data_IF_565815658283
#
_entry.id   IF_565815658283
#
_cell.length_a   1.000
_cell.length_b   1.000
_cell.length_c   1.000
_cell.angle_alpha   90.00
_cell.angle_beta   90.00
_cell.angle_gamma   90.00
#
_symmetry.space_group_name_H-M   'P 1'
#
loop_
_entity.id
_entity.type
_entity.pdbx_description
1 polymer ?
#
# COMPACT_ATOMS: atom_id res chain seq x y z
N UNK A 1 -8.45 24.02 7.30
CA UNK A 1 -9.72 22.96 6.64
C UNK A 1 -9.51 21.65 7.07
N UNK A 2 -9.70 20.77 7.13
CA UNK A 2 -9.90 18.89 7.01
C UNK A 2 -9.90 18.42 5.50
N UNK A 3 -8.76 18.00 5.26
CA UNK A 3 -8.20 17.42 3.97
C UNK A 3 -9.58 16.66 3.48
N UNK A 4 -10.47 16.63 2.58
CA UNK A 4 -11.19 15.76 2.06
C UNK A 4 -12.82 15.68 2.91
N UNK A 5 -13.20 14.62 2.74
CA UNK A 5 -14.91 14.76 3.34
C UNK A 5 -14.53 14.60 4.79
N UNK A 6 -15.37 15.30 5.66
CA UNK A 6 -15.35 15.04 7.41
C UNK A 6 -16.03 13.74 7.75
N UNK A 7 -17.23 13.77 6.99
CA UNK A 7 -18.46 12.65 7.29
C UNK A 7 -19.08 11.82 6.18
N UNK A 8 -19.60 10.36 5.97
CA UNK A 8 -19.42 10.06 4.97
C UNK A 8 -20.90 10.06 4.09
N UNK A 9 -20.30 10.14 2.64
CA UNK A 9 -21.61 10.65 1.56
C UNK A 9 -22.30 9.18 0.82
N UNK A 10 -23.43 9.73 0.35
CA UNK A 10 -24.10 8.94 -0.21
C UNK A 10 -25.51 7.83 0.84
N UNK A 11 -25.57 6.68 0.30
CA UNK A 11 -26.70 5.48 0.72
C UNK A 11 -26.52 5.54 2.14
N UNK A 12 -27.58 5.55 3.12
CA UNK A 12 -27.68 5.88 4.65
C UNK A 12 -26.43 6.41 5.07
N UNK A 13 -25.80 7.33 4.63
CA UNK A 13 -24.63 8.35 5.03
C UNK A 13 -25.05 9.41 5.55
N UNK A 14 -24.19 10.12 6.15
CA UNK A 14 -24.38 11.70 7.02
C UNK A 14 -24.58 12.33 6.21
N UNK A 15 -23.93 12.44 5.17
CA UNK A 15 -24.49 13.71 3.91
C UNK A 15 -24.79 15.39 4.44
N UNK A 16 -23.65 15.59 4.99
CA UNK A 16 -23.20 16.41 5.22
C UNK A 16 -23.22 17.74 4.13
N UNK A 17 -23.42 18.63 3.79
CA UNK A 17 -23.68 19.31 2.71
C UNK A 17 -22.85 20.11 1.83
N UNK A 18 -21.17 20.32 2.81
CA UNK A 18 -19.72 20.56 1.98
C UNK A 18 -19.54 18.88 1.29
N UNK A 19 -19.37 17.82 2.11
CA UNK A 19 -19.03 17.02 1.63
C UNK A 19 -20.05 16.04 0.49
N UNK A 20 -21.20 16.30 0.86
CA UNK A 20 -22.04 16.25 -0.69
C UNK A 20 -21.16 17.04 -2.06
N UNK A 21 -21.09 18.34 -1.60
CA UNK A 21 -20.84 19.51 -2.74
C UNK A 21 -19.27 18.78 -3.13
N UNK A 22 -18.34 18.31 -2.52
CA UNK A 22 -17.21 17.75 -3.14
C UNK A 22 -17.24 16.70 -3.28
N UNK A 23 -17.91 15.97 -3.08
CA UNK A 23 -18.02 14.32 -4.15
C UNK A 23 -18.52 14.17 -5.37
N UNK A 24 -19.51 15.28 -5.15
CA UNK A 24 -20.22 16.07 -6.46
C UNK A 24 -19.38 16.59 -7.66
N UNK A 25 -18.46 17.33 -6.81
CA UNK A 25 -17.56 17.76 -7.90
C UNK A 25 -16.25 16.79 -8.13
N UNK A 26 -16.37 15.83 -7.64
CA UNK A 26 -14.94 15.06 -7.63
C UNK A 26 -15.72 14.23 -8.51
N UNK A 27 -17.16 13.25 -8.43
CA UNK A 27 -17.78 12.75 -9.45
C UNK A 27 -17.51 13.43 -11.16
N UNK A 28 -17.65 14.45 -10.88
CA UNK A 28 -17.80 15.56 -12.07
C UNK A 28 -16.47 15.59 -12.94
N UNK A 29 -15.11 15.56 -12.10
CA UNK A 29 -13.75 15.36 -12.61
C UNK A 29 -13.71 13.99 -13.68
N UNK A 30 -14.76 12.89 -13.09
CA UNK A 30 -14.04 11.25 -13.63
C UNK A 30 -15.18 11.60 -15.17
N UNK A 31 -16.50 12.50 -14.98
CA UNK A 31 -17.00 12.51 -16.12
C UNK A 31 -16.48 12.51 -17.57
N UNK A 32 -15.48 12.83 -17.98
CA UNK A 32 -14.54 13.47 -18.97
C UNK A 32 -13.86 11.87 -19.23
N UNK A 33 -14.38 11.41 -18.42
CA UNK A 33 -13.17 9.26 -18.56
C UNK A 33 -14.74 8.74 -19.06
N UNK A 34 -15.73 9.19 -19.15
CA UNK A 34 -17.01 8.40 -19.16
C UNK A 34 -18.17 9.33 -19.49
N UNK A 35 -18.21 9.49 -20.91
CA UNK A 35 -18.88 10.79 -21.63
C UNK A 35 -20.30 10.19 -22.30
N UNK A 36 -20.75 9.02 -21.19
CA UNK A 36 -21.94 8.81 -21.47
C UNK A 36 -22.76 9.27 -20.09
N UNK A 37 -21.76 9.66 -19.25
CA UNK A 37 -22.55 10.12 -18.49
C UNK A 37 -23.28 11.57 -18.32
N UNK A 38 -24.23 11.78 -17.14
CA UNK A 38 -24.97 13.70 -17.09
C UNK A 38 -23.85 14.09 -16.00
N UNK A 39 -23.25 14.94 -16.30
CA UNK A 39 -22.85 15.76 -15.22
C UNK A 39 -23.91 16.28 -14.26
N UNK A 40 -23.68 15.87 -12.89
CA UNK A 40 -24.22 16.15 -11.45
C UNK A 40 -24.43 17.36 -11.54
N UNK A 41 -25.17 18.48 -10.90
CA UNK A 41 -25.56 19.64 -9.94
C UNK A 41 -24.58 19.51 -9.17
N UNK A 42 -23.92 20.93 -8.85
CA UNK A 42 -22.86 20.74 -7.93
C UNK A 42 -23.80 21.33 -6.09
N UNK A 43 -24.80 20.70 -5.60
CA UNK A 43 -26.01 21.34 -5.14
C UNK A 43 -25.40 21.08 -3.30
N UNK A 44 -24.92 20.23 -3.24
CA UNK A 44 -24.64 19.74 -2.01
C UNK A 44 -25.71 18.47 -1.87
N UNK A 45 -26.63 18.14 -2.46
CA UNK A 45 -27.98 17.32 -2.11
C UNK A 45 -27.60 16.10 -2.46
N UNK A 46 -27.93 15.02 -1.86
CA UNK A 46 -28.19 13.63 -1.89
C UNK A 46 -29.23 13.02 -2.69
N UNK A 47 -29.36 13.05 -3.72
CA UNK A 47 -30.46 12.33 -4.59
C UNK A 47 -30.39 11.30 -5.41
N UNK A 48 -31.00 10.65 -6.09
CA UNK A 48 -30.28 9.87 -6.71
C UNK A 48 -29.81 9.50 -8.15
N UNK A 49 -29.63 10.90 -8.25
CA UNK A 49 -28.75 11.08 -9.88
C UNK A 49 -26.86 10.89 -8.89
N UNK A 50 -27.07 11.47 -7.23
CA UNK A 50 -25.58 11.51 -7.08
C UNK A 50 -25.15 9.80 -6.59
N UNK A 51 -26.04 9.53 -5.73
CA UNK A 51 -26.23 8.00 -5.36
C UNK A 51 -25.61 6.80 -6.78
N UNK A 52 -26.58 7.06 -7.64
CA UNK A 52 -25.93 6.23 -8.93
C UNK A 52 -24.71 6.84 -9.58
N UNK A 53 -24.01 8.05 -9.63
CA UNK A 53 -23.36 7.85 -10.06
C UNK A 53 -21.96 7.70 -9.25
N UNK A 54 -22.01 7.51 -7.89
CA UNK A 54 -21.12 6.88 -6.85
C UNK A 54 -21.10 5.46 -7.22
N UNK A 55 -22.48 4.62 -7.27
CA UNK A 55 -22.49 2.90 -7.58
C UNK A 55 -21.81 2.92 -8.44
N UNK A 56 -21.86 3.87 -10.06
CA UNK A 56 -21.15 3.83 -11.00
C UNK A 56 -20.31 3.66 -10.60
N UNK A 57 -19.10 5.06 -10.42
CA UNK A 57 -18.00 5.23 -10.03
C UNK A 57 -16.91 3.86 -9.03
N UNK A 58 -17.91 3.63 -8.08
CA UNK A 58 -17.16 2.27 -7.56
C UNK A 58 -17.56 1.03 -8.34
N UNK A 59 -18.23 0.56 -9.18
CA UNK A 59 -18.25 -0.81 -9.69
C UNK A 59 -17.06 -1.01 -10.83
N UNK A 60 -17.30 0.74 -11.62
CA UNK A 60 -16.49 1.01 -12.32
C UNK A 60 -15.06 1.27 -12.15
N UNK A 61 -14.49 2.27 -11.53
CA UNK A 61 -13.31 3.18 -11.14
C UNK A 61 -12.73 2.24 -9.80
N UNK A 62 -13.27 1.88 -8.47
CA UNK A 62 -12.80 1.58 -7.56
C UNK A 62 -12.99 0.14 -7.75
N UNK A 63 -13.78 -0.95 -8.99
CA UNK A 63 -13.43 -2.33 -8.66
C UNK A 63 -14.53 -2.99 -7.58
N UNK A 64 -15.36 -2.44 -7.46
CA UNK A 64 -16.61 -2.89 -6.09
C UNK A 64 -17.03 -3.87 -7.35
N UNK A 65 -17.25 -5.06 -6.56
CA UNK A 65 -18.26 -6.26 -7.09
C UNK A 65 -19.47 -5.54 -6.81
N UNK A 66 -19.57 -5.13 -5.63
CA UNK A 66 -21.00 -4.81 -4.91
C UNK A 66 -21.05 -3.41 -4.85
N UNK A 67 -21.38 -2.65 -5.43
CA UNK A 67 -21.56 -0.81 -5.23
C UNK A 67 -22.35 -0.68 -4.13
N UNK A 68 -22.06 0.08 -3.39
CA UNK A 68 -22.66 0.16 -1.91
C UNK A 68 -23.22 1.88 -1.86
N UNK A 69 -22.83 2.73 -2.79
CA UNK A 69 -23.53 3.86 -3.17
C UNK A 69 -22.95 4.82 -2.08
N UNK A 70 -21.84 4.35 -0.86
CA UNK A 70 -21.49 5.09 -0.25
C UNK A 70 -20.08 5.46 -0.07
N UNK A 71 -19.24 6.90 0.30
CA UNK A 71 -18.08 7.28 0.19
C UNK A 71 -18.27 7.59 1.46
N UNK A 72 -17.18 6.95 2.28
CA UNK A 72 -16.67 7.01 3.47
C UNK A 72 -15.15 8.25 3.91
N UNK A 73 -15.40 9.01 4.94
CA UNK A 73 -13.81 9.67 4.68
C UNK A 73 -12.40 8.57 4.87
N UNK A 74 -11.44 8.76 3.72
CA UNK A 74 -10.00 8.34 3.54
C UNK A 74 -10.62 6.98 2.86
N UNK A 75 -11.74 5.95 2.65
CA UNK A 75 -12.11 5.00 2.53
C UNK A 75 -11.75 4.54 0.96
N UNK A 76 -12.34 3.55 0.50
CA UNK A 76 -11.46 3.19 -0.57
C UNK A 76 -12.21 4.21 -2.10
N UNK A 77 -13.62 4.20 -2.23
CA UNK A 77 -14.11 5.37 -3.08
C UNK A 77 -13.63 6.50 -3.20
N UNK A 78 -13.17 6.84 -1.98
CA UNK A 78 -12.46 8.47 -1.72
C UNK A 78 -11.31 8.16 -2.48
N UNK A 79 -10.53 7.27 -1.76
CA UNK A 79 -8.90 7.34 -2.56
C UNK A 79 -8.81 7.22 -4.16
N UNK A 80 -10.05 6.39 -4.46
CA UNK A 80 -10.02 6.48 -6.51
C UNK A 80 -10.01 8.17 -6.87
N UNK A 81 -11.17 8.40 -5.93
CA UNK A 81 -11.82 9.99 -6.67
C UNK A 81 -10.88 10.99 -6.49
N UNK A 82 -9.24 10.88 -5.26
CA UNK A 82 -8.28 11.60 -5.22
C UNK A 82 -7.09 11.03 -5.40
N UNK A 83 -6.79 10.14 -6.58
CA UNK A 83 -5.83 9.55 -6.74
C UNK A 83 -5.06 10.05 -7.85
N UNK A 84 -5.89 10.94 -8.70
CA UNK A 84 -4.89 11.37 -10.14
C UNK A 84 -4.72 13.24 -9.35
N UNK A 85 -5.16 13.44 -8.62
CA UNK A 85 -5.36 15.13 -7.66
C UNK A 85 -3.74 14.94 -6.95
N UNK A 86 -3.26 15.61 -6.80
CA UNK A 86 -2.35 16.31 -5.66
C UNK A 86 -2.97 17.05 -4.87
N UNK A 87 -2.09 17.45 -4.04
CA UNK A 87 -2.54 17.77 -2.83
C UNK A 87 -2.73 19.60 -3.31
N UNK A 88 -2.13 20.45 -3.96
CA UNK A 88 -2.56 21.72 -4.30
C UNK A 88 -3.85 21.84 -5.08
N UNK A 89 -4.07 20.85 -6.08
CA UNK A 89 -5.28 20.48 -6.70
C UNK A 89 -6.80 20.02 -5.59
N UNK A 90 -6.59 19.69 -4.86
CA UNK A 90 -7.42 19.23 -3.94
C UNK A 90 -7.76 20.51 -3.05
N UNK A 91 -6.83 21.08 -2.73
CA UNK A 91 -6.97 22.22 -1.75
C UNK A 91 -7.90 23.54 -2.93
N UNK A 92 -7.37 23.23 -4.00
CA UNK A 92 -8.11 24.34 -5.04
C UNK A 92 -9.67 24.10 -5.01
N UNK A 93 -9.95 22.56 -5.04
CA UNK A 93 -11.40 22.14 -5.36
C UNK A 93 -12.29 22.51 -3.70
N UNK A 94 -11.53 22.31 -2.89
CA UNK A 94 -12.00 22.53 -1.30
C UNK A 94 -12.28 23.87 -1.31
N UNK A 95 -11.47 25.03 -1.72
CA UNK A 95 -11.74 26.31 -1.35
C UNK A 95 -13.06 26.79 -2.71
N UNK A 96 -12.88 25.82 -3.82
CA UNK A 96 -14.08 26.20 -4.24
C UNK A 96 -14.98 25.82 -4.11
N UNK A 97 -15.68 25.25 -2.99
CA UNK A 97 -16.67 25.09 -2.22
C UNK A 97 -17.41 26.47 -1.42
N UNK A 98 -16.92 27.29 -1.16
CA UNK A 98 -17.72 28.50 -0.81
C UNK A 98 -17.15 29.70 -1.72
N UNK A 99 -17.20 29.30 -3.23
CA UNK A 99 -17.53 30.86 -4.38
C UNK A 99 -18.52 30.30 -5.06
N UNK A 100 -19.28 31.56 -5.41
CA UNK A 100 -21.09 30.91 -6.00
C UNK A 100 -21.28 30.30 -7.12
N UNK A 101 -20.19 30.75 -8.26
CA UNK A 101 -19.84 30.42 -9.29
C UNK A 101 -19.02 30.30 -10.65
N UNK A 102 -18.31 29.27 -10.50
CA UNK A 102 -17.28 28.59 -11.32
C UNK A 102 -16.82 27.36 -10.67
N UNK A 103 -17.53 26.10 -11.46
CA UNK A 103 -17.05 24.79 -10.78
C UNK A 103 -15.57 25.09 -11.38
N UNK A 104 -14.61 24.16 -10.80
CA UNK A 104 -12.94 23.94 -11.30
C UNK A 104 -13.06 23.29 -12.39
N UNK A 105 -12.67 23.91 -13.65
CA UNK A 105 -12.26 23.69 -14.44
C UNK A 105 -11.70 21.96 -14.51
N UNK A 106 -12.27 21.66 -15.39
CA UNK A 106 -12.00 19.82 -15.72
C UNK A 106 -10.36 19.59 -15.52
N UNK A 107 -10.11 18.69 -15.01
CA UNK A 107 -8.88 18.05 -15.61
C UNK A 107 -7.94 18.21 -16.59
N UNK A 108 -7.15 18.98 -17.01
CA UNK A 108 -6.82 18.90 -18.20
C UNK A 108 -5.41 18.24 -18.16
N UNK A 109 -5.41 16.81 -18.33
CA UNK A 109 -4.13 16.11 -19.18
C UNK A 109 -4.91 14.73 -19.00
N UNK A 110 -4.59 14.20 -20.13
CA UNK A 110 -4.77 12.74 -20.15
C UNK A 110 -2.89 12.09 -20.12
N UNK A 111 -2.17 11.50 -19.60
CA UNK A 111 -0.79 10.80 -19.74
C UNK A 111 0.21 11.06 -19.02
N UNK A 112 -0.23 11.46 -17.64
CA UNK A 112 1.34 11.83 -16.76
C UNK A 112 0.89 11.89 -15.12
N UNK A 113 -0.52 11.81 -14.76
CA UNK A 113 -0.51 12.40 -13.62
C UNK A 113 -1.76 11.06 -13.00
N UNK A 114 -0.76 9.62 -13.36
CA UNK A 114 -1.70 8.45 -12.38
C UNK A 114 -1.71 8.04 -10.96
N UNK A 115 -0.39 9.07 -10.44
CA UNK A 115 -0.30 9.23 -9.24
C UNK A 115 -0.17 10.09 -8.12
N UNK A 116 -0.64 11.51 -8.53
CA UNK A 116 -0.27 12.50 -8.18
C UNK A 116 -0.89 12.80 -6.91
N UNK A 117 -1.85 11.98 -6.30
CA UNK A 117 -2.36 11.92 -4.80
C UNK A 117 -1.82 10.98 -4.18
N UNK A 118 -0.42 10.26 -4.40
CA UNK A 118 0.44 9.59 -3.60
C UNK A 118 1.52 10.89 -3.34
N UNK A 119 1.84 11.62 -3.98
CA UNK A 119 3.43 12.71 -3.83
C UNK A 119 3.39 12.64 -2.95
N UNK A 120 2.76 13.20 -1.81
CA UNK A 120 3.21 13.51 -0.67
C UNK A 120 3.20 12.74 0.66
N UNK A 121 3.09 10.95 0.26
CA UNK A 121 2.95 10.09 0.76
C UNK A 121 4.32 9.23 1.14
N UNK A 122 4.62 9.50 2.02
CA UNK A 122 6.53 9.03 2.32
C UNK A 122 6.83 7.91 2.97
N UNK A 123 7.58 7.09 2.11
CA UNK A 123 7.89 5.61 2.84
C UNK A 123 9.50 5.96 3.02
N UNK A 124 9.80 5.76 4.00
CA UNK A 124 10.98 5.65 4.47
C UNK A 124 11.83 4.29 4.91
N UNK A 125 12.99 4.24 5.30
CA UNK A 125 14.02 3.40 5.34
C UNK A 125 14.31 3.24 6.81
N UNK A 126 14.36 2.23 7.85
CA UNK A 126 15.54 2.29 9.05
C UNK A 126 16.16 1.45 9.50
N UNK A 127 17.27 1.35 9.72
CA UNK A 127 17.85 0.21 10.05
C UNK A 127 17.96 -0.78 8.64
N UNK A 128 18.10 -0.54 7.52
CA UNK A 128 18.06 -1.02 6.42
C UNK A 128 19.22 -0.31 5.51
N UNK A 129 20.38 -1.25 5.33
CA UNK A 129 21.64 -0.65 4.68
C UNK A 129 21.00 -0.47 2.68
N UNK A 130 21.23 0.33 1.93
CA UNK A 130 21.27 1.12 0.74
C UNK A 130 21.25 -0.40 -0.14
N UNK A 131 22.74 -1.20 -0.05
CA UNK A 131 22.40 -2.21 -0.46
C UNK A 131 20.83 -3.29 -0.70
N UNK A 132 19.93 -2.97 0.65
CA UNK A 132 18.90 -3.38 0.86
C UNK A 132 17.70 -2.82 0.79
N UNK A 133 17.72 -1.60 0.21
CA UNK A 133 16.79 -0.85 0.11
C UNK A 133 16.31 -0.68 -1.70
N UNK A 134 16.12 -2.04 -2.07
CA UNK A 134 15.65 -2.61 -3.33
C UNK A 134 13.78 -2.90 -3.47
N UNK A 135 13.04 -2.42 -2.92
CA UNK A 135 12.32 -2.52 -2.96
C UNK A 135 11.38 -1.68 -4.17
N UNK A 136 10.81 -2.35 -4.80
CA UNK A 136 10.06 -2.34 -6.41
C UNK A 136 9.09 -0.80 -5.75
N UNK A 137 9.19 0.60 -6.83
CA UNK A 137 7.99 1.28 -7.36
C UNK A 137 6.91 1.17 -6.71
N UNK A 138 6.81 0.09 -7.65
CA UNK A 138 5.26 -0.47 -7.35
C UNK A 138 4.92 -0.67 -6.04
N UNK A 139 5.20 -1.82 -5.23
CA UNK A 139 5.24 -2.05 -3.79
C UNK A 139 5.36 -0.82 -2.84
N UNK A 140 6.25 0.54 -3.05
CA UNK A 140 6.23 1.50 -2.54
C UNK A 140 4.97 1.79 -2.89
N UNK A 141 4.54 2.24 -3.90
CA UNK A 141 3.08 2.74 -4.25
C UNK A 141 2.06 2.25 -3.69
N UNK A 142 1.92 0.72 -3.29
CA UNK A 142 0.92 -0.28 -2.88
C UNK A 142 0.86 0.19 -1.36
N UNK A 143 2.26 0.63 -0.21
CA UNK A 143 2.41 1.43 0.85
C UNK A 143 1.86 2.55 0.98
N UNK A 144 2.06 3.44 -0.22
CA UNK A 144 1.52 4.58 0.10
C UNK A 144 0.04 4.28 -0.50
N UNK A 145 -0.90 3.60 -1.23
CA UNK A 145 -2.06 3.48 -1.33
C UNK A 145 -2.62 3.15 0.57
N UNK A 146 -2.25 2.30 1.11
CA UNK A 146 -2.78 2.37 2.39
C UNK A 146 -2.48 3.05 3.20
N UNK A 147 -1.34 4.53 3.07
CA UNK A 147 -1.42 5.14 3.65
C UNK A 147 -2.39 6.23 3.21
N UNK A 148 -2.96 6.42 2.36
CA UNK A 148 -4.11 7.11 1.76
C UNK A 148 -5.02 6.73 2.20
N UNK A 149 -5.06 5.68 2.28
CA UNK A 149 -6.57 4.99 2.72
C UNK A 149 -7.08 4.90 4.33
N UNK A 150 -5.67 4.64 4.82
CA UNK A 150 -5.59 5.08 6.57
C UNK A 150 -6.07 6.84 6.64
N UNK A 151 -5.51 7.38 6.15
CA UNK A 151 -5.48 8.98 6.09
C UNK A 151 -4.02 9.35 6.69
N UNK A 152 -3.13 8.29 7.00
CA UNK A 152 -1.94 8.55 7.75
C UNK A 152 -0.58 9.23 6.14
N UNK A 153 0.30 9.60 6.48
CA UNK A 153 1.20 10.06 5.79
C UNK A 153 2.97 9.99 5.50
N UNK A 154 2.53 8.62 6.80
CA UNK A 154 4.25 8.28 6.75
C UNK A 154 4.04 6.78 6.96
N UNK A 155 5.08 6.06 6.68
CA UNK A 155 5.20 4.90 6.77
C UNK A 155 6.84 3.94 6.69
N UNK A 156 7.65 3.53 7.75
CA UNK A 156 9.29 3.44 7.63
C UNK A 156 9.32 1.77 7.89
N UNK A 157 10.14 1.41 6.83
CA UNK A 157 10.09 -0.09 6.18
C UNK A 157 11.56 -0.21 7.19
N UNK A 158 11.19 -1.25 7.80
CA UNK A 158 11.92 -1.64 8.77
C UNK A 158 13.21 -2.79 8.63
N UNK A 159 12.49 -4.16 7.54
CA UNK A 159 12.90 -5.11 6.76
C UNK A 159 12.70 -5.10 5.30
N UNK A 160 13.39 -5.91 4.80
CA UNK A 160 13.02 -5.88 3.86
C UNK A 160 13.86 -7.39 3.09
N UNK A 161 15.16 -7.26 2.33
CA UNK A 161 15.89 -8.36 1.76
C UNK A 161 17.51 -8.51 2.81
N UNK A 162 17.45 -9.92 3.33
CA UNK A 162 18.66 -10.40 4.06
C UNK A 162 19.75 -11.07 3.72
N UNK A 163 20.75 -11.13 3.63
CA UNK A 163 21.85 -12.12 3.40
C UNK A 163 21.42 -13.06 4.58
N UNK A 164 22.21 -14.29 4.33
CA UNK A 164 22.75 -15.47 5.08
C UNK A 164 23.54 -14.66 6.20
N UNK A 165 24.51 -13.77 6.23
CA UNK A 165 24.85 -12.66 7.15
C UNK A 165 24.19 -12.24 8.37
N UNK A 166 23.30 -11.10 7.46
CA UNK A 166 22.03 -11.02 8.04
C UNK A 166 21.24 -11.39 8.77
N UNK A 167 20.90 -12.32 8.43
CA UNK A 167 20.12 -13.17 9.22
C UNK A 167 20.68 -13.79 10.54
N UNK A 168 21.96 -14.63 10.12
CA UNK A 168 22.47 -15.10 11.28
C UNK A 168 22.24 -14.55 12.56
N UNK A 169 23.31 -12.60 12.22
CA UNK A 169 23.48 -12.08 12.94
C UNK A 169 22.16 -11.46 14.01
N UNK A 170 20.92 -11.33 13.39
CA UNK A 170 19.86 -11.03 13.91
C UNK A 170 19.51 -12.37 14.98
N UNK A 171 19.37 -13.72 14.47
CA UNK A 171 19.01 -15.11 14.72
C UNK A 171 19.80 -15.16 16.50
N UNK A 172 21.41 -14.78 16.16
CA UNK A 172 22.40 -14.22 17.15
C UNK A 172 21.78 -13.74 18.23
N UNK A 173 21.34 -12.20 18.13
CA UNK A 173 21.04 -11.22 19.00
C UNK A 173 19.73 -11.47 19.19
N UNK A 174 19.00 -12.36 18.95
CA UNK A 174 17.63 -12.30 19.16
C UNK A 174 17.94 -13.31 20.37
N UNK A 175 18.60 -14.28 20.24
CA UNK A 175 18.61 -15.38 20.84
C UNK A 175 18.97 -15.45 22.14
N UNK A 176 20.35 -14.51 22.10
CA UNK A 176 21.00 -13.92 23.33
C UNK A 176 20.23 -13.33 24.50
N UNK A 177 18.57 -12.80 23.59
CA UNK A 177 17.69 -12.16 24.67
C UNK A 177 17.02 -13.46 25.44
N UNK A 178 16.75 -13.88 24.53
CA UNK A 178 15.32 -14.83 24.94
C UNK A 178 15.28 -16.39 24.23
N UNK A 179 16.43 -17.62 24.20
CA UNK A 179 16.70 -18.51 23.40
C UNK A 179 15.61 -18.88 23.24
N UNK A 180 14.88 -19.74 24.35
CA UNK A 180 13.26 -20.38 24.49
C UNK A 180 12.12 -19.95 23.63
N UNK A 181 12.12 -18.48 23.83
CA UNK A 181 10.86 -18.22 22.65
C UNK A 181 11.22 -17.95 21.90
N UNK A 182 12.73 -18.28 21.20
CA UNK A 182 12.85 -18.01 19.57
C UNK A 182 12.65 -19.55 19.14
N UNK A 183 12.56 -20.82 19.52
CA UNK A 183 12.11 -22.34 18.93
C UNK A 183 11.02 -21.80 18.68
N UNK A 184 9.62 -21.03 19.09
CA UNK A 184 8.26 -20.89 18.88
C UNK A 184 8.29 -19.71 17.74
N UNK A 185 9.37 -19.33 17.44
CA UNK A 185 9.03 -18.08 16.61
C UNK A 185 9.62 -18.85 15.18
N UNK A 186 10.69 -19.45 15.06
CA UNK A 186 10.73 -20.02 13.97
C UNK A 186 10.65 -21.48 13.24
N UNK A 187 10.25 -21.84 12.01
CA UNK A 187 10.28 -23.27 12.00
C UNK A 187 11.83 -23.83 12.21
N UNK A 188 11.46 -25.55 12.25
CA UNK A 188 12.73 -26.21 12.11
C UNK A 188 13.81 -25.59 11.87
N UNK A 189 13.72 -25.24 10.67
CA UNK A 189 15.47 -24.51 9.50
C UNK A 189 16.19 -23.89 10.72
N UNK A 190 15.18 -22.82 11.31
CA UNK A 190 15.84 -21.49 12.09
C UNK A 190 16.14 -22.46 13.59
N UNK A 191 15.42 -23.37 14.24
CA UNK A 191 15.57 -23.76 15.51
C UNK A 191 16.76 -24.69 14.97
N UNK A 192 16.81 -25.57 13.94
CA UNK A 192 18.86 -25.82 13.77
C UNK A 192 19.41 -24.67 13.48
N UNK A 193 19.50 -23.83 12.87
CA UNK A 193 20.22 -22.62 12.86
C UNK A 193 20.51 -22.18 14.19
N UNK A 194 19.44 -22.14 15.16
CA UNK A 194 19.57 -21.58 16.86
C UNK A 194 20.36 -22.64 17.78
N UNK A 195 20.28 -24.06 17.35
CA UNK A 195 20.83 -25.42 17.88
C UNK A 195 22.52 -24.67 17.93
N UNK A 196 22.84 -24.28 16.79
CA UNK A 196 24.29 -24.45 16.08
C UNK A 196 24.74 -22.95 17.33
N UNK A 197 23.93 -22.02 17.51
CA UNK A 197 24.43 -21.02 18.52
C UNK A 197 24.52 -21.64 19.97
N UNK A 198 23.21 -21.98 20.38
CA UNK A 198 23.06 -23.59 21.80
C UNK A 198 24.29 -23.81 21.97
N UNK A 199 24.69 -24.39 21.06
CA UNK A 199 26.15 -26.05 21.26
C UNK A 199 27.34 -24.99 21.27
N UNK A 200 27.55 -23.71 20.52
CA UNK A 200 29.14 -22.89 20.72
C UNK A 200 28.33 -21.67 21.48
N UNK A 201 28.02 -21.55 22.51
CA UNK A 201 27.87 -20.58 23.49
C UNK A 201 29.30 -19.59 23.74
N UNK A 202 30.12 -20.90 24.14
CA UNK A 202 31.55 -20.27 24.00
C UNK A 202 32.71 -19.58 23.98
N UNK A 203 32.38 -19.49 21.91
CA UNK A 203 32.90 -19.19 20.95
C UNK A 203 32.51 -17.48 21.10
N UNK A 204 33.40 -17.21 19.68
CA UNK A 204 33.04 -15.72 19.34
C UNK A 204 32.31 -15.09 18.78
N UNK A 205 31.12 -14.48 19.08
CA UNK A 205 30.13 -14.33 17.71
C UNK A 205 30.84 -14.38 16.73
N UNK A 206 31.63 -13.89 16.49
CA UNK A 206 32.02 -13.83 14.56
C UNK A 206 32.21 -15.70 14.28
N UNK A 207 32.49 -16.34 15.24
CA UNK A 207 32.77 -17.38 14.74
C UNK A 207 31.00 -18.39 14.95
N UNK A 208 30.18 -17.72 15.38
CA UNK A 208 28.90 -18.06 15.90
C UNK A 208 28.03 -17.87 14.64
N UNK A 209 28.10 -16.56 14.13
CA UNK A 209 27.98 -16.16 13.02
C UNK A 209 28.38 -17.22 11.86
N UNK A 210 29.42 -17.14 11.51
CA UNK A 210 30.41 -17.93 10.06
C UNK A 210 29.45 -18.76 10.34
N UNK A 211 29.05 -20.08 11.56
CA UNK A 211 28.92 -21.51 11.48
C UNK A 211 27.48 -21.23 11.05
N UNK A 212 26.38 -20.82 11.46
CA UNK A 212 25.07 -19.90 11.34
C UNK A 212 24.92 -20.12 9.59
N UNK A 213 25.67 -18.80 9.42
CA UNK A 213 26.01 -18.36 7.87
C UNK A 213 26.64 -19.68 7.21
N UNK A 214 27.29 -20.57 7.23
CA UNK A 214 27.13 -22.04 6.50
C UNK A 214 25.67 -22.87 6.68
N UNK A 215 25.55 -22.86 7.91
CA UNK A 215 24.25 -23.61 7.79
C UNK A 215 23.06 -23.17 7.11
N UNK A 216 22.55 -21.85 6.69
CA UNK A 216 21.53 -20.87 6.16
C UNK A 216 22.22 -21.37 4.63
N UNK A 217 23.54 -21.11 3.89
CA UNK A 217 23.80 -21.31 3.00
C UNK A 217 23.71 -22.55 2.45
N UNK A 218 24.18 -23.89 3.00
CA UNK A 218 23.51 -25.22 3.41
C UNK A 218 22.02 -24.93 3.12
N UNK A 219 21.06 -24.96 3.49
CA UNK A 219 19.95 -25.04 3.33
C UNK A 219 19.14 -24.02 1.69
N UNK A 220 20.23 -23.15 1.61
CA UNK A 220 19.73 -22.47 0.16
C UNK A 220 19.89 -23.25 -1.16
N UNK A 221 21.23 -24.05 -0.42
CA UNK A 221 21.48 -25.01 -1.55
C UNK A 221 20.58 -26.06 -2.14
N UNK A 222 20.32 -26.71 -0.94
CA UNK A 222 18.97 -27.22 -0.91
C UNK A 222 17.50 -26.56 -1.55
N UNK A 223 17.30 -25.78 -1.75
CA UNK A 223 16.16 -24.63 -2.13
C UNK A 223 15.24 -24.64 -0.69
N UNK A 224 16.02 -24.68 0.12
CA UNK A 224 15.34 -24.42 1.81
C UNK A 224 15.40 -23.16 2.38
N UNK A 225 14.60 -22.43 2.83
CA UNK A 225 14.89 -21.07 3.38
C UNK A 225 14.64 -21.46 4.93
N UNK A 226 15.67 -20.26 5.84
CA UNK A 226 15.31 -20.68 7.11
C UNK A 226 14.24 -19.25 7.52
N UNK A 227 14.26 -18.25 6.80
CA UNK A 227 13.89 -16.97 7.26
C UNK A 227 13.24 -16.50 5.36
N UNK A 228 11.67 -15.84 5.26
CA UNK A 228 11.45 -15.19 4.34
C UNK A 228 11.78 -14.27 3.67
N UNK A 229 12.81 -13.59 4.48
CA UNK A 229 13.82 -11.91 4.01
C UNK A 229 15.20 -12.75 3.58
N UNK A 230 15.82 -14.07 3.62
CA UNK A 230 16.74 -14.51 3.45
C UNK A 230 16.50 -15.46 2.01
N UNK A 231 16.93 -14.39 0.78
CA UNK A 231 16.56 -15.27 -0.64
C UNK A 231 17.39 -14.44 -1.68
N UNK A 232 17.44 -15.39 -2.91
CA UNK A 232 18.07 -14.23 -3.86
C UNK A 232 18.11 -13.19 -3.90
N UNK A 233 18.52 -12.27 -4.17
CA UNK A 233 18.30 -10.80 -5.21
C UNK A 233 16.76 -10.95 -6.38
N UNK A 234 17.10 -12.15 -7.27
CA UNK A 234 16.17 -12.37 -8.18
C UNK A 234 14.54 -13.04 -7.53
N UNK A 235 14.72 -13.99 -6.65
CA UNK A 235 13.44 -14.32 -5.93
C UNK A 235 12.78 -12.94 -5.30
N UNK A 236 13.79 -11.78 -4.59
CA UNK A 236 13.37 -10.84 -3.92
C UNK A 236 12.39 -9.98 -4.74
N UNK A 237 13.33 -9.99 -6.15
CA UNK A 237 12.73 -9.04 -7.41
C UNK A 237 11.61 -10.05 -7.75
N UNK A 238 10.74 -10.78 -7.79
CA UNK A 238 9.93 -11.02 -7.99
C UNK A 238 8.37 -11.33 -6.93
N UNK A 239 9.21 -11.26 -5.54
CA UNK A 239 8.34 -11.44 -4.26
C UNK A 239 8.88 -9.80 -3.53
N UNK A 240 7.95 -9.00 -3.12
CA UNK A 240 9.19 -8.37 -2.26
C UNK A 240 8.22 -8.75 -0.95
N UNK A 241 9.44 -9.43 0.19
CA UNK A 241 9.52 -9.29 1.62
C UNK A 241 9.05 -7.80 2.07
N UNK A 242 8.46 -7.40 2.86
CA UNK A 242 8.37 -5.92 3.62
C UNK A 242 8.07 -6.57 4.78
N UNK A 243 9.10 -5.39 6.04
CA UNK A 243 8.26 -5.43 7.40
C UNK A 243 8.37 -3.41 7.63
N UNK A 244 7.11 -3.59 7.58
CA UNK A 244 6.62 -1.57 8.01
C UNK A 244 6.51 -1.87 9.55
N UNK A 245 7.79 -1.02 10.20
CA UNK A 245 7.81 -1.11 11.77
C UNK A 245 7.02 -0.23 12.14
N UNK A 246 6.05 -1.17 13.22
CA UNK A 246 5.32 -0.08 13.86
C UNK A 246 5.78 1.24 14.81
N UNK A 247 6.39 0.46 16.15
CA UNK A 247 7.05 1.91 16.89
C UNK A 247 7.96 2.73 15.54
N UNK A 248 8.85 2.57 14.72
CA UNK A 248 9.18 3.49 13.82
C UNK A 248 8.35 4.10 13.02
N UNK A 249 7.17 3.47 12.52
CA UNK A 249 6.47 4.32 11.89
C UNK A 249 5.40 5.50 12.39
N UNK A 250 5.38 4.84 14.21
CA UNK A 250 4.37 5.67 15.03
C UNK A 250 5.31 7.05 16.05
N UNK A 251 6.45 6.80 15.88
CA UNK A 251 7.17 8.08 16.01
C UNK A 251 7.29 9.03 15.03
N UNK A 252 7.02 8.85 13.37
CA UNK A 252 7.49 9.64 12.72
C UNK A 252 5.96 10.41 12.11
N UNK A 253 5.00 9.41 12.19
CA UNK A 253 3.45 9.61 11.38
C UNK A 253 2.84 10.43 12.55
N UNK A 254 2.53 12.18 12.06
CA UNK A 254 2.20 12.58 13.50
C UNK A 254 0.18 12.70 13.53
N UNK A 255 0.05 11.85 12.32
CA UNK A 255 -1.61 11.04 12.05
C UNK A 255 -1.51 9.36 11.86
N UNK A 256 -0.89 9.37 12.97
CA UNK A 256 -0.63 7.46 13.18
C UNK A 256 -1.99 6.85 13.47
N UNK A 257 -2.44 5.80 13.21
CA UNK A 257 -3.72 5.12 13.56
C UNK A 257 -3.37 3.59 12.72
N UNK A 258 -2.60 3.04 14.08
CA UNK A 258 -2.86 1.05 13.63
C UNK A 258 -3.78 1.02 12.95
N UNK A 259 -5.13 0.51 13.44
CA UNK A 259 -6.95 0.26 13.18
C UNK A 259 -7.02 0.86 11.87
N UNK A 260 -6.94 2.08 11.47
CA UNK A 260 -6.92 2.19 10.03
C UNK A 260 -5.78 1.50 9.15
N UNK A 261 -4.53 1.71 9.39
CA UNK A 261 -2.98 1.29 8.86
C UNK A 261 -3.77 -0.53 8.73
N UNK A 262 -3.90 -0.76 9.64
CA UNK A 262 -4.21 -2.32 9.18
C UNK A 262 -5.44 -2.96 8.76
N UNK A 263 -6.18 -2.09 8.70
CA UNK A 263 -7.64 -2.28 8.01
C UNK A 263 -7.05 -1.82 6.25
N UNK A 264 -6.74 -0.89 6.18
CA UNK A 264 -5.98 -0.33 4.50
C UNK A 264 -4.93 -1.38 4.26
N UNK A 265 -4.56 -2.85 4.91
CA UNK A 265 -3.07 -3.29 4.22
C UNK A 265 -4.57 -4.61 4.31
N UNK A 266 -5.30 -4.88 4.72
CA UNK A 266 -6.33 -5.83 4.85
C UNK A 266 -6.83 -5.69 3.45
N UNK A 267 -7.61 -4.69 3.28
CA UNK A 267 -8.29 -4.34 1.77
C UNK A 267 -7.30 -4.55 0.78
N UNK A 268 -6.29 -4.02 0.78
CA UNK A 268 -5.18 -4.20 -0.28
C UNK A 268 -4.79 -5.59 -0.60
N UNK A 269 -4.72 -6.16 0.28
CA UNK A 269 -4.79 -7.48 0.18
C UNK A 269 -6.14 -8.40 -0.26
N UNK A 270 -7.16 -7.97 -0.16
CA UNK A 270 -8.52 -8.66 -0.52
C UNK A 270 -8.62 -8.39 -1.79
N UNK A 271 -8.23 -6.80 -2.39
CA UNK A 271 -8.17 -6.41 -3.47
C UNK A 271 -6.77 -6.99 -4.43
N UNK A 272 -6.01 -7.76 -4.22
CA UNK A 272 -5.23 -8.57 -5.04
C UNK A 272 -3.63 -7.52 -5.24
N UNK A 273 -3.36 -6.47 -4.59
CA UNK A 273 -2.60 -5.86 -4.62
C UNK A 273 -1.15 -6.48 -3.72
N UNK A 274 -1.67 -6.89 -2.72
CA UNK A 274 -0.72 -7.20 -1.97
C UNK A 274 -1.18 -8.90 -1.90
N UNK A 275 -0.05 -9.67 -1.80
CA UNK A 275 -0.35 -11.20 -1.76
C UNK A 275 -0.95 -12.06 -0.77
N UNK A 276 0.27 -11.29 0.49
CA UNK A 276 0.20 -12.46 1.83
C UNK A 276 0.16 -11.25 2.74
N UNK A 277 -0.74 -10.63 4.08
CA UNK A 277 -0.64 -9.76 4.90
C UNK A 277 -0.78 -10.59 6.29
N UNK A 278 0.46 -9.72 7.12
CA UNK A 278 0.48 -10.57 8.93
C UNK A 278 0.06 -9.67 9.42
N UNK A 279 -0.15 -9.27 10.48
CA UNK A 279 -0.43 -7.89 11.29
C UNK A 279 -0.26 -9.00 12.36
N UNK A 280 1.57 -8.28 12.16
CA UNK A 280 2.36 -8.96 13.86
C UNK A 280 2.61 -7.78 14.77
N UNK A 281 1.67 -6.24 14.88
CA UNK A 281 2.09 -4.87 15.55
C UNK A 281 1.84 -5.35 17.10
N UNK A 282 0.86 -6.42 17.83
CA UNK A 282 1.12 -6.73 19.02
C UNK A 282 2.22 -8.08 19.14
N UNK A 283 3.07 -8.63 18.19
CA UNK A 283 4.11 -9.56 18.64
C UNK A 283 5.33 -8.99 18.78
N UNK A 284 6.32 -10.31 18.82
CA UNK A 284 7.56 -9.81 19.68
C UNK A 284 8.26 -9.03 18.19
N UNK A 285 7.92 -9.19 16.91
CA UNK A 285 8.86 -8.12 15.99
C UNK A 285 7.94 -7.03 15.91
N UNK A 286 6.91 -6.54 16.78
CA UNK A 286 6.07 -5.13 16.32
C UNK A 286 6.39 -4.81 14.86
N UNK A 287 5.90 -5.48 13.73
CA UNK A 287 5.67 -5.20 12.73
C UNK A 287 4.16 -4.85 11.64
N UNK A 288 4.09 -5.05 10.94
CA UNK A 288 2.93 -5.11 9.60
C UNK A 288 3.51 -5.76 8.66
N UNK A 289 3.61 -7.15 8.69
CA UNK A 289 4.63 -8.02 7.18
C UNK A 289 3.44 -7.95 6.17
N UNK A 290 4.39 -7.65 4.92
CA UNK A 290 3.49 -7.84 3.99
C UNK A 290 4.35 -8.32 2.53
N UNK A 291 3.67 -9.48 2.04
CA UNK A 291 4.27 -9.82 0.79
C UNK A 291 4.04 -9.48 -0.89
N UNK A 292 4.48 -8.71 -1.84
CA UNK A 292 3.87 -7.68 -2.98
C UNK A 292 4.74 -8.69 -4.24
N UNK A 293 4.05 -8.99 -4.76
CA UNK A 293 4.21 -9.49 -6.03
C UNK A 293 4.15 -8.36 -7.26
N UNK A 294 5.40 -7.30 -7.49
CA UNK A 294 5.28 -6.36 -8.31
C UNK A 294 4.48 -6.50 -9.62
N UNK A 295 3.58 -5.52 -9.92
CA UNK A 295 2.76 -5.68 -11.19
C UNK A 295 2.00 -6.44 -11.13
N UNK A 296 1.49 -7.01 -10.36
CA UNK A 296 0.72 -8.50 -10.03
C UNK A 296 -0.78 -7.76 -10.83
N UNK A 297 -1.12 -6.76 -9.93
CA UNK A 297 -2.52 -5.76 -10.30
C UNK A 297 -2.07 -4.22 -10.59
N UNK A 298 -2.57 -3.53 -11.97
CA UNK A 298 -2.34 -2.16 -12.17
C UNK A 298 -3.21 -1.23 -11.11
N UNK A 299 -1.91 -0.63 -10.50
CA UNK A 299 -2.01 0.98 -9.87
C UNK A 299 -2.58 1.62 -10.39
N UNK A 300 -2.12 1.86 -11.55
CA UNK A 300 -2.67 2.81 -12.17
C UNK A 300 -4.03 2.48 -13.29
N UNK A 301 -4.55 1.31 -13.31
CA UNK A 301 -6.02 1.27 -14.02
C UNK A 301 -7.02 0.82 -13.68
N UNK A 302 -8.43 1.05 -13.92
CA UNK A 302 -9.38 0.83 -13.85
C UNK A 302 -9.87 -0.62 -14.85
N UNK A 303 -10.75 -1.43 -14.65
CA UNK A 303 -10.49 -2.42 -15.56
C UNK A 303 -11.08 -3.06 -16.90
N UNK A 304 -10.91 -3.95 -17.34
CA UNK A 304 -10.88 -4.93 -18.97
C UNK A 304 -10.94 -4.82 -20.00
N UNK A 305 -10.81 -3.37 -20.42
CA UNK A 305 -10.15 -2.69 -21.95
C UNK A 305 -10.06 -1.46 -21.52
N UNK A 306 -8.93 -1.00 -21.68
CA UNK A 306 -8.81 0.64 -21.29
C UNK A 306 -9.93 1.53 -21.75
N UNK A 307 -9.90 2.65 -20.80
CA UNK A 307 -10.76 3.58 -20.54
C UNK A 307 -10.37 4.74 -22.00
N UNK A 308 -8.82 4.74 -22.46
CA UNK A 308 -8.56 5.35 -23.16
C UNK A 308 -7.45 4.19 -24.35
N UNK A 309 -8.37 3.08 -25.17
CA UNK A 309 -8.12 2.13 -26.14
C UNK A 309 -7.97 0.67 -25.43
N UNK A 310 -8.68 0.11 -26.76
CA UNK A 310 -8.39 -1.70 -26.24
C UNK A 310 -7.21 -2.07 -26.57
N UNK A 311 -6.89 -3.45 -26.26
CA UNK A 311 -5.70 -4.38 -26.08
C UNK A 311 -5.16 -4.38 -27.36
N UNK A 312 -4.02 -4.08 -27.66
CA UNK A 312 -2.59 -4.81 -28.24
C UNK A 312 -1.60 -4.04 -27.88
N UNK A 313 -0.39 -4.40 -27.13
CA UNK A 313 0.41 -5.14 -27.57
C UNK A 313 0.91 -5.78 -26.68
N UNK A 314 1.01 -7.04 -26.59
CA UNK A 314 2.23 -8.26 -26.21
C UNK A 314 3.12 -8.58 -27.93
N UNK A 315 4.15 -7.92 -27.83
CA UNK A 315 5.01 -8.10 -29.29
C UNK A 315 4.63 -7.04 -30.56
N UNK A 316 5.35 -5.99 -30.26
CA UNK A 316 5.91 -5.20 -31.38
C UNK A 316 5.80 -5.78 -32.42
N UNK A 317 4.77 -4.49 -33.49
CA UNK A 317 4.83 -4.38 -34.91
C UNK A 317 4.21 -3.29 -35.01
N UNK A 318 4.74 -2.17 -35.83
CA UNK A 318 4.47 -1.17 -36.15
C UNK A 318 3.09 -1.39 -37.60
N UNK A 319 2.19 -0.32 -37.84
CA UNK A 319 2.29 0.09 -39.02
C UNK A 319 0.87 1.90 -39.13
N UNK A 320 1.83 2.55 -39.93
CA UNK A 320 0.71 3.70 -39.93
C UNK A 320 -0.17 3.63 -40.49
N UNK A 321 -1.41 4.36 -40.47
CA UNK A 321 -2.35 5.11 -41.43
C UNK A 321 -3.59 5.78 -40.53
#
# INVERSE_FOLDING_TARGET
MPKGIMRSVGKGAVNQHRDVKLIQIYLNLFITLDTKRVKLTVDGKIGRNTISAIEHFQKNSAGMNFPDGRVDPNGKTFRYLTLYLDEAEQNKIEASLNEPSSPPKAIASKDGRILAGLSNLVVTYNGVVASRQIVSDYSLNVIRLALKESGMNKAVITSTLRTPEDQATIMLRNAKINLGRKYSLYGARGDAVLKIYENNKSKKDSEIVELMVKKIEEYAKEGKRVSKHCVSIEDYKSLNVIDIGYNSTKSVCKNFSESKFSNALKSLESEGYIEKYIDETKKSNSCWHIEIKPNKKSVFWYNKKSILFPVRFINSEHILC
#
